data_IF_966603633090
#
_entry.id   IF_966603633090
#
_cell.length_a   1.000
_cell.length_b   1.000
_cell.length_c   1.000
_cell.angle_alpha   90.00
_cell.angle_beta   90.00
_cell.angle_gamma   90.00
#
_symmetry.space_group_name_H-M   'P 1'
#
loop_
_entity.id
_entity.type
_entity.pdbx_description
1 polymer ?
#
# COMPACT_ATOMS: atom_id res chain seq x y z
N UNK A 1 -12.75 -20.10 -23.91
CA UNK A 1 -12.62 -19.82 -22.76
C UNK A 1 -13.57 -18.60 -22.77
N UNK A 2 -14.44 -19.27 -21.43
CA UNK A 2 -15.59 -18.02 -20.94
C UNK A 2 -14.80 -16.95 -20.25
N UNK A 3 -14.38 -15.75 -20.76
CA UNK A 3 -13.61 -14.54 -20.14
C UNK A 3 -14.59 -14.40 -18.57
N UNK A 4 -14.58 -14.74 -18.27
CA UNK A 4 -15.11 -14.44 -16.74
C UNK A 4 -14.32 -13.83 -15.56
N UNK A 5 -13.85 -13.03 -15.31
CA UNK A 5 -12.86 -11.98 -14.14
C UNK A 5 -12.75 -12.58 -13.01
N UNK A 6 -13.62 -12.49 -12.77
CA UNK A 6 -13.89 -13.84 -10.93
C UNK A 6 -13.06 -15.07 -11.04
N UNK A 7 -12.89 -15.68 -11.87
CA UNK A 7 -12.14 -17.06 -12.61
C UNK A 7 -10.62 -16.94 -12.74
N UNK A 8 -10.29 -15.75 -13.13
CA UNK A 8 -9.27 -15.32 -13.25
C UNK A 8 -8.45 -14.70 -11.78
N UNK A 9 -9.41 -14.24 -11.24
CA UNK A 9 -8.50 -13.81 -10.06
C UNK A 9 -8.38 -14.79 -8.96
N UNK A 10 -9.69 -15.94 -9.00
CA UNK A 10 -9.71 -16.66 -8.08
C UNK A 10 -8.77 -17.74 -8.60
N UNK A 11 -8.23 -17.79 -9.51
CA UNK A 11 -7.21 -19.08 -9.86
C UNK A 11 -5.89 -18.15 -9.70
N UNK A 12 -5.60 -16.89 -9.83
CA UNK A 12 -4.55 -15.98 -9.71
C UNK A 12 -4.28 -16.57 -8.03
N UNK A 13 -5.12 -15.49 -7.00
CA UNK A 13 -5.17 -15.57 -5.60
C UNK A 13 -4.58 -17.38 -5.14
N UNK A 14 -5.51 -18.26 -5.73
CA UNK A 14 -5.03 -19.83 -5.74
C UNK A 14 -3.79 -20.33 -5.78
N UNK A 15 -3.31 -20.01 -6.79
CA UNK A 15 -1.54 -20.08 -7.02
C UNK A 15 -0.83 -19.38 -6.05
N UNK A 16 -1.59 -18.30 -5.25
CA UNK A 16 -0.26 -17.57 -4.52
C UNK A 16 -0.70 -18.08 -2.89
N UNK A 17 -1.83 -18.75 -2.62
CA UNK A 17 -2.25 -19.37 -1.54
C UNK A 17 -1.63 -20.85 -1.16
N UNK A 18 -1.00 -21.05 -2.34
CA UNK A 18 -0.29 -22.61 -2.59
C UNK A 18 1.11 -22.75 -2.61
N UNK A 19 1.59 -21.23 -2.30
CA UNK A 19 2.78 -20.76 -2.46
C UNK A 19 3.80 -21.52 -0.98
N UNK A 20 3.00 -21.39 -0.29
CA UNK A 20 3.51 -21.93 1.21
C UNK A 20 3.73 -23.57 1.21
N UNK A 21 2.74 -24.47 1.10
CA UNK A 21 3.36 -25.92 0.10
C UNK A 21 3.69 -26.03 -1.37
N UNK A 22 4.68 -26.16 -1.48
CA UNK A 22 5.45 -26.44 -2.95
C UNK A 22 4.24 -26.73 -4.07
N UNK A 23 4.50 -25.55 -4.43
CA UNK A 23 3.27 -25.70 -5.85
C UNK A 23 3.64 -26.77 -6.82
N UNK A 24 3.06 -28.05 -7.24
CA UNK A 24 2.76 -28.59 -8.86
C UNK A 24 2.30 -26.93 -9.69
N UNK A 25 3.42 -26.66 -10.17
CA UNK A 25 3.29 -25.81 -11.35
C UNK A 25 2.86 -26.38 -12.45
N UNK A 26 1.83 -26.32 -12.78
CA UNK A 26 1.28 -27.45 -14.26
C UNK A 26 2.17 -27.42 -15.51
N UNK A 27 3.32 -28.45 -15.64
CA UNK A 27 4.26 -28.04 -16.39
C UNK A 27 4.09 -28.06 -18.27
N UNK A 28 2.50 -27.91 -18.22
CA UNK A 28 1.99 -26.93 -19.66
C UNK A 28 1.70 -26.35 -19.29
N UNK A 29 1.67 -24.90 -18.50
CA UNK A 29 2.06 -23.51 -18.20
C UNK A 29 3.29 -22.86 -18.69
N UNK A 30 4.31 -23.87 -18.60
CA UNK A 30 6.00 -23.57 -18.67
C UNK A 30 6.18 -23.31 -19.64
N UNK A 31 6.72 -21.67 -19.84
CA UNK A 31 7.17 -21.50 -21.21
C UNK A 31 8.99 -21.18 -21.06
N UNK A 32 9.46 -21.18 -21.91
CA UNK A 32 10.80 -20.32 -22.81
C UNK A 32 10.44 -19.10 -23.05
N UNK A 33 11.34 -17.86 -22.52
CA UNK A 33 11.63 -16.67 -23.49
C UNK A 33 12.09 -17.05 -24.54
N UNK A 34 12.39 -15.94 -25.77
CA UNK A 34 12.77 -16.22 -26.84
C UNK A 34 14.86 -15.94 -26.75
N UNK A 35 14.96 -14.87 -25.82
CA UNK A 35 16.46 -14.65 -25.83
C UNK A 35 16.99 -14.70 -24.95
N UNK A 36 16.33 -15.49 -23.44
CA UNK A 36 17.40 -15.85 -22.41
C UNK A 36 17.08 -17.00 -22.05
N UNK A 37 16.13 -17.92 -22.84
CA UNK A 37 15.28 -19.06 -22.31
C UNK A 37 14.99 -19.29 -20.82
N UNK A 38 14.81 -18.06 -19.91
CA UNK A 38 14.17 -17.77 -18.68
C UNK A 38 12.60 -18.65 -18.63
N UNK A 39 12.39 -19.00 -17.68
CA UNK A 39 11.34 -20.20 -17.63
C UNK A 39 10.12 -19.08 -17.20
N UNK A 40 9.07 -18.83 -17.95
CA UNK A 40 7.62 -18.13 -17.41
C UNK A 40 6.72 -18.78 -17.29
N UNK A 41 5.82 -18.43 -16.50
CA UNK A 41 4.71 -19.13 -16.67
C UNK A 41 3.41 -18.36 -17.50
N UNK A 42 2.53 -19.35 -18.33
CA UNK A 42 1.52 -18.64 -18.99
C UNK A 42 0.14 -18.83 -17.86
N UNK A 43 -1.00 -18.06 -18.61
CA UNK A 43 -2.48 -18.62 -18.26
C UNK A 43 -2.54 -18.00 -17.02
N UNK A 44 -3.00 -16.36 -16.89
CA UNK A 44 -3.49 -15.46 -15.84
C UNK A 44 -2.72 -14.36 -15.56
N UNK A 45 -1.91 -13.41 -16.53
CA UNK A 45 -1.23 -12.40 -16.74
C UNK A 45 0.27 -12.27 -16.10
N UNK A 46 0.67 -11.68 -16.10
CA UNK A 46 2.32 -11.82 -15.61
C UNK A 46 2.87 -12.23 -14.05
N UNK A 47 2.40 -12.62 -13.78
CA UNK A 47 3.79 -13.25 -12.36
C UNK A 47 4.88 -12.41 -12.52
N UNK A 48 5.08 -11.86 -11.52
CA UNK A 48 6.45 -11.18 -11.03
C UNK A 48 7.42 -11.82 -10.33
N UNK A 49 8.23 -11.01 -10.54
CA UNK A 49 9.30 -12.24 -9.76
C UNK A 49 9.95 -12.57 -8.47
N UNK A 50 9.31 -10.95 -7.85
CA UNK A 50 9.58 -10.81 -5.99
C UNK A 50 8.08 -10.53 -5.97
N UNK A 51 7.76 -11.78 -5.14
CA UNK A 51 6.29 -11.38 -4.72
C UNK A 51 6.64 -10.70 -2.99
N UNK A 52 5.58 -9.94 -2.62
CA UNK A 52 5.72 -9.32 -1.34
C UNK A 52 4.43 -9.32 -0.57
N UNK A 53 4.18 -10.36 0.61
CA UNK A 53 3.05 -10.08 0.95
C UNK A 53 2.47 -9.07 1.55
N UNK A 54 1.07 -8.24 0.87
CA UNK A 54 0.36 -7.57 1.64
C UNK A 54 0.16 -7.16 3.34
N UNK A 55 0.74 -6.43 4.19
CA UNK A 55 0.39 -6.54 5.30
C UNK A 55 -0.65 -5.37 5.64
N UNK A 56 -1.49 -6.63 6.16
CA UNK A 56 -2.79 -6.07 6.26
C UNK A 56 -3.36 -5.87 8.13
N UNK A 57 -1.95 -6.26 8.87
CA UNK A 57 -2.41 -6.13 10.42
C UNK A 57 -2.88 -5.00 10.91
N UNK A 58 -2.24 -3.85 10.03
CA UNK A 58 -3.45 -2.69 10.69
C UNK A 58 -4.52 -2.06 10.07
N UNK A 59 -5.30 -2.82 9.32
CA UNK A 59 -6.42 -2.19 8.28
C UNK A 59 -7.62 -3.12 9.60
N UNK A 60 -8.40 -2.14 10.22
CA UNK A 60 -9.67 -2.60 10.79
C UNK A 60 -10.87 -2.27 10.29
N UNK A 61 -11.73 -3.03 10.33
CA UNK A 61 -13.28 -2.42 10.25
C UNK A 61 -13.68 -0.99 9.96
N UNK A 62 -13.22 -0.62 11.47
CA UNK A 62 -13.84 0.79 11.32
C UNK A 62 -12.88 1.74 10.66
N UNK A 63 -11.81 1.42 10.19
CA UNK A 63 -10.74 2.53 9.12
C UNK A 63 -11.73 2.02 8.13
N UNK A 64 -12.14 0.96 7.74
CA UNK A 64 -12.34 0.33 5.73
C UNK A 64 -13.84 0.97 5.88
N UNK A 65 -14.46 1.47 6.94
CA UNK A 65 -16.02 1.92 6.62
C UNK A 65 -15.31 3.39 6.61
N UNK A 66 -14.29 4.09 7.21
CA UNK A 66 -14.31 5.53 7.40
C UNK A 66 -14.74 5.65 5.74
N UNK A 67 -13.05 5.17 5.31
CA UNK A 67 -12.74 4.78 3.61
C UNK A 67 -13.65 4.47 2.77
N UNK A 68 -14.15 3.83 2.92
CA UNK A 68 -15.89 3.85 1.83
C UNK A 68 -16.52 4.94 1.82
N UNK A 69 -16.74 5.35 3.05
CA UNK A 69 -17.27 6.80 3.14
C UNK A 69 -17.21 7.88 2.83
N UNK A 70 -15.65 7.85 2.41
CA UNK A 70 -14.98 9.12 2.01
C UNK A 70 -14.63 10.29 3.41
N UNK A 71 -14.65 9.56 4.81
CA UNK A 71 -14.45 10.60 6.26
C UNK A 71 -13.18 11.24 5.84
N UNK A 72 -11.98 10.10 5.92
CA UNK A 72 -10.72 11.26 5.76
C UNK A 72 -10.45 12.17 5.15
N UNK A 73 -11.26 12.02 3.71
CA UNK A 73 -11.04 13.39 2.58
C UNK A 73 -11.60 14.16 2.99
N UNK A 74 -12.64 14.14 3.71
CA UNK A 74 -14.20 15.09 3.92
C UNK A 74 -13.64 16.15 5.32
N UNK A 75 -12.91 15.20 6.19
CA UNK A 75 -12.49 15.79 7.18
C UNK A 75 -11.02 16.88 6.82
N UNK A 76 -10.45 16.03 5.99
CA UNK A 76 -8.84 16.91 5.24
C UNK A 76 -9.12 18.15 4.71
N UNK A 77 -10.39 18.43 3.95
CA UNK A 77 -10.66 19.33 3.18
C UNK A 77 -11.33 20.49 3.77
N UNK A 78 -12.28 19.70 4.98
CA UNK A 78 -12.93 20.56 6.19
C UNK A 78 -11.56 21.37 7.13
N UNK A 79 -10.43 20.68 6.87
CA UNK A 79 -9.56 21.02 8.06
C UNK A 79 -8.71 22.23 7.19
N UNK A 80 -8.49 21.79 6.11
CA UNK A 80 -7.94 22.65 4.97
C UNK A 80 -8.31 24.26 4.83
N UNK A 81 -9.72 24.45 4.64
CA UNK A 81 -10.48 25.16 4.58
C UNK A 81 -10.27 26.05 5.56
N UNK A 82 -10.30 25.35 6.96
CA UNK A 82 -10.27 26.55 7.93
C UNK A 82 -8.75 26.59 8.67
N UNK A 83 -7.92 25.69 7.90
CA UNK A 83 -6.48 26.21 8.46
C UNK A 83 -5.07 26.67 7.20
N UNK A 84 -5.65 26.83 6.16
CA UNK A 84 -4.91 26.86 4.72
C UNK A 84 -3.67 27.75 4.74
N UNK A 85 -4.09 29.41 5.47
CA UNK A 85 -3.00 30.21 5.67
C UNK A 85 -2.44 29.91 6.93
N UNK A 86 -2.82 29.11 7.94
CA UNK A 86 -1.94 29.20 8.74
C UNK A 86 -0.40 28.10 8.54
N UNK A 87 -1.21 26.90 8.19
CA UNK A 87 -0.53 25.71 7.04
C UNK A 87 0.84 26.93 6.54
N UNK A 88 0.11 26.90 5.18
CA UNK A 88 1.16 27.53 4.27
C UNK A 88 2.29 28.65 4.98
N UNK A 89 1.98 29.44 5.75
CA UNK A 89 2.68 30.10 6.37
C UNK A 89 3.89 29.47 7.63
N UNK A 90 3.33 28.23 8.45
CA UNK A 90 3.97 28.16 9.12
C UNK A 90 4.98 26.89 8.06
N UNK A 91 4.39 26.42 7.25
CA UNK A 91 5.23 24.93 6.01
C UNK A 91 5.10 25.31 4.87
N UNK A 92 5.73 26.26 4.38
CA UNK A 92 6.15 26.80 3.24
C UNK A 92 6.97 26.13 2.00
N UNK A 93 7.38 24.84 2.73
CA UNK A 93 7.36 23.71 1.56
C UNK A 93 6.89 22.53 2.35
N UNK A 94 7.30 21.39 0.98
CA UNK A 94 6.77 19.88 1.51
C UNK A 94 7.70 19.68 2.07
N UNK A 95 8.76 19.61 2.26
CA UNK A 95 9.97 19.17 2.90
C UNK A 95 9.80 19.56 4.45
N UNK A 96 9.16 20.64 4.38
CA UNK A 96 9.09 21.16 6.07
C UNK A 96 8.00 20.72 6.81
N UNK A 97 6.86 20.76 6.11
CA UNK A 97 5.50 19.83 6.18
C UNK A 97 5.83 18.80 6.07
N UNK A 98 6.76 17.69 5.87
CA UNK A 98 6.89 16.31 5.64
C UNK A 98 7.50 15.83 7.29
N UNK A 99 8.73 16.23 7.97
CA UNK A 99 9.24 16.66 8.84
C UNK A 99 8.37 16.81 10.19
N UNK A 100 7.61 18.14 9.97
CA UNK A 100 7.22 18.91 11.14
C UNK A 100 5.62 18.44 11.42
N UNK A 101 5.31 18.29 10.34
CA UNK A 101 3.55 17.96 10.59
C UNK A 101 3.31 17.08 11.44
N UNK A 102 2.70 16.98 12.45
CA UNK A 102 1.98 15.79 13.00
C UNK A 102 0.11 15.87 13.22
N UNK A 103 -0.05 14.80 12.75
CA UNK A 103 -1.36 14.76 12.93
C UNK A 103 -1.64 14.75 14.75
N UNK A 104 -2.88 15.83 15.27
CA UNK A 104 -2.64 15.48 16.69
C UNK A 104 -3.89 15.10 16.96
N UNK A 105 -3.69 14.61 18.49
CA UNK A 105 -4.84 13.84 19.11
C UNK A 105 -6.15 14.45 18.89
N UNK A 106 -6.50 15.71 18.96
CA UNK A 106 -7.88 16.68 18.84
C UNK A 106 -8.38 16.30 17.39
N UNK A 107 -7.25 16.27 16.08
CA UNK A 107 -7.94 15.70 14.88
C UNK A 107 -8.38 14.27 14.72
N UNK A 108 -7.42 13.65 15.52
CA UNK A 108 -8.31 12.57 15.98
C UNK A 108 -9.82 12.14 16.07
N UNK A 109 -9.76 13.43 17.44
CA UNK A 109 -11.10 12.99 18.15
C UNK A 109 -12.44 13.78 17.13
N UNK A 110 -11.29 15.08 16.14
CA UNK A 110 -12.52 15.06 15.71
C UNK A 110 -13.07 14.54 14.41
N UNK A 111 -12.25 13.71 13.55
CA UNK A 111 -12.73 12.80 12.40
C UNK A 111 -13.27 11.82 13.27
N UNK A 112 -13.19 11.12 14.50
CA UNK A 112 -13.98 10.30 15.33
C UNK A 112 -15.45 10.55 15.70
N UNK A 113 -15.54 12.24 16.02
CA UNK A 113 -16.94 12.99 16.07
C UNK A 113 -17.69 12.54 14.84
N UNK A 114 -16.75 12.98 13.57
CA UNK A 114 -17.59 12.62 12.18
C UNK A 114 -18.10 11.60 11.84
N UNK A 115 -16.99 10.34 11.92
CA UNK A 115 -17.37 9.33 11.63
C UNK A 115 -18.38 8.91 12.45
N UNK A 116 -19.00 8.98 14.04
CA UNK A 116 -19.97 8.80 14.69
C UNK A 116 -21.35 9.28 14.29
N UNK A 117 -21.19 10.72 13.74
CA UNK A 117 -21.89 12.05 12.95
C UNK A 117 -22.70 10.80 11.43
N UNK A 118 -21.79 10.17 11.21
CA UNK A 118 -21.96 9.49 9.62
C UNK A 118 -22.77 7.68 10.07
N UNK A 119 -22.48 7.60 11.44
CA UNK A 119 -23.28 6.25 11.69
C UNK A 119 -22.29 5.20 11.45
N UNK A 120 -21.13 5.67 11.85
CA UNK A 120 -20.04 4.70 12.10
C UNK A 120 -19.46 4.86 13.79
N UNK A 121 -19.85 3.28 14.07
CA UNK A 121 -19.90 3.25 15.41
C UNK A 121 -18.01 3.16 15.84
N UNK A 122 -17.91 3.71 16.92
CA UNK A 122 -16.71 3.83 17.46
C UNK A 122 -16.18 2.31 18.40
N UNK A 123 -15.18 1.65 17.33
CA UNK A 123 -14.66 0.95 18.32
C UNK A 123 -13.18 1.45 18.72
N UNK A 124 -12.73 1.34 19.80
CA UNK A 124 -11.21 1.07 20.73
C UNK A 124 -10.28 0.38 19.87
N UNK A 125 -10.73 -0.96 19.93
CA UNK A 125 -9.35 -1.67 19.80
C UNK A 125 -9.12 -1.29 17.95
N UNK A 126 -10.38 -1.32 16.97
CA UNK A 126 -10.23 -0.80 15.60
C UNK A 126 -9.62 -0.15 15.36
N UNK A 127 -10.03 1.39 16.38
CA UNK A 127 -9.16 2.76 16.37
C UNK A 127 -7.40 2.61 16.36
N UNK A 128 -7.05 1.84 17.45
CA UNK A 128 -5.89 2.03 17.57
C UNK A 128 -5.03 0.69 17.12
N UNK A 129 -5.79 -0.31 16.46
CA UNK A 129 -4.76 -1.02 15.19
C UNK A 129 -4.50 -0.22 14.57
N UNK A 130 -5.60 0.78 13.79
CA UNK A 130 -5.49 1.71 12.29
C UNK A 130 -4.77 2.89 12.88
N UNK A 131 -4.26 3.32 14.11
CA UNK A 131 -4.23 4.90 14.52
C UNK A 131 -3.02 5.40 13.71
N UNK A 132 -2.13 4.33 13.65
CA UNK A 132 -1.20 4.62 12.73
C UNK A 132 -1.08 5.27 11.27
N UNK A 133 -2.16 4.57 10.59
CA UNK A 133 -2.68 4.30 9.12
C UNK A 133 -3.67 5.57 8.89
N UNK A 134 -4.14 5.75 9.45
CA UNK A 134 -5.47 7.38 9.69
C UNK A 134 -4.56 8.01 9.81
N UNK A 135 -3.34 8.00 10.82
CA UNK A 135 -2.89 9.27 10.76
C UNK A 135 -1.60 9.70 9.50
N UNK A 136 -1.29 8.64 9.09
CA UNK A 136 -0.65 9.05 7.77
C UNK A 136 -1.37 9.61 6.35
N UNK A 137 -2.68 8.46 6.62
CA UNK A 137 -3.54 8.90 5.39
C UNK A 137 -3.99 10.53 5.50
N UNK A 138 -4.56 10.81 6.84
CA UNK A 138 -4.91 12.41 6.94
C UNK A 138 -3.83 13.23 6.86
N UNK A 139 -2.67 13.26 6.92
CA UNK A 139 -1.23 13.81 6.80
C UNK A 139 -1.28 14.33 5.01
N UNK A 140 -0.98 12.42 4.41
CA UNK A 140 -0.59 12.56 3.01
C UNK A 140 -2.25 13.37 2.61
N UNK A 141 -3.40 12.90 2.81
CA UNK A 141 -4.71 14.25 2.24
C UNK A 141 -4.33 15.71 2.74
N UNK A 142 -3.98 15.93 3.35
CA UNK A 142 -3.52 17.47 3.49
C UNK A 142 -2.47 17.88 2.90
N UNK A 143 -1.43 17.22 2.50
CA UNK A 143 -0.66 17.25 1.54
C UNK A 143 -0.79 17.20 0.40
N UNK A 144 -2.00 16.51 -0.36
CA UNK A 144 -2.17 16.81 -1.49
C UNK A 144 -2.94 17.71 -1.57
N UNK A 145 -3.60 18.49 -0.76
CA UNK A 145 -4.58 19.97 -0.80
C UNK A 145 -3.34 20.85 -0.64
N UNK A 146 -2.30 20.90 -0.34
CA UNK A 146 -1.70 21.97 -0.57
C UNK A 146 -0.81 21.63 -1.48
N UNK A 147 -0.08 20.71 -1.95
CA UNK A 147 1.42 20.73 -3.22
C UNK A 147 0.30 20.10 -4.36
N UNK A 148 -0.06 18.76 -4.24
CA UNK A 148 -0.38 18.14 -5.24
C UNK A 148 -0.24 16.50 -4.98
N UNK A 149 -1.11 15.73 -6.00
CA UNK A 149 -1.10 14.37 -5.37
C UNK A 149 0.19 13.33 -5.76
N UNK A 150 1.25 14.03 -5.73
CA UNK A 150 2.89 13.17 -5.81
C UNK A 150 3.34 13.03 -3.96
N UNK A 151 2.88 14.35 -3.12
CA UNK A 151 3.23 14.53 -2.42
C UNK A 151 2.52 13.44 -1.12
N UNK A 152 1.18 13.36 -1.43
CA UNK A 152 0.66 12.19 -1.17
C UNK A 152 0.88 10.99 -1.37
N UNK A 153 1.63 10.11 -2.35
CA UNK A 153 2.22 8.93 -2.69
C UNK A 153 3.49 9.10 -1.79
N UNK A 154 4.58 10.25 -1.92
CA UNK A 154 5.62 10.41 -1.09
C UNK A 154 5.65 9.62 0.76
N UNK A 155 4.32 10.21 0.94
CA UNK A 155 3.85 9.98 2.68
C UNK A 155 3.75 8.48 2.66
N UNK A 156 2.90 8.22 1.83
CA UNK A 156 2.07 7.07 1.70
C UNK A 156 3.20 5.87 1.31
N UNK A 157 3.86 5.95 0.31
CA UNK A 157 4.65 4.78 0.03
C UNK A 157 6.39 5.03 0.96
N UNK A 158 6.82 6.04 1.32
CA UNK A 158 7.68 5.89 2.36
C UNK A 158 7.25 4.97 3.95
N UNK A 159 5.75 4.86 4.26
CA UNK A 159 5.50 4.69 5.37
C UNK A 159 4.94 3.33 5.40
N UNK A 160 4.43 2.96 4.00
CA UNK A 160 3.06 1.64 4.16
C UNK A 160 3.37 1.22 2.73
N UNK A 161 4.10 1.42 1.62
CA UNK A 161 4.56 0.51 0.76
C UNK A 161 5.76 -0.43 0.95
N UNK A 162 5.96 -1.60 1.49
CA UNK A 162 6.75 -2.51 1.80
C UNK A 162 7.69 -3.05 -0.28
N UNK A 163 6.11 -2.59 -1.13
CA UNK A 163 6.72 -2.98 -2.12
C UNK A 163 7.43 -1.98 -2.70
N UNK A 164 7.42 -0.78 -3.00
CA UNK A 164 8.08 0.20 -2.89
C UNK A 164 9.78 0.48 -2.32
N UNK A 165 9.52 0.07 -0.84
CA UNK A 165 10.60 -0.10 -0.22
C UNK A 165 11.57 -1.56 -0.90
N UNK A 166 11.07 -2.64 -1.07
CA UNK A 166 11.02 -3.73 -1.74
C UNK A 166 11.95 -3.22 -3.08
N UNK A 167 11.60 -2.84 -3.88
CA UNK A 167 11.93 -1.90 -5.44
C UNK A 167 12.96 -1.23 -5.10
N UNK A 168 13.01 -0.33 -4.25
CA UNK A 168 14.34 0.54 -4.09
C UNK A 168 15.70 -0.46 -3.58
N UNK A 169 15.06 -1.71 -2.46
CA UNK A 169 16.52 -2.71 -2.47
C UNK A 169 16.98 -3.06 -3.71
N UNK A 170 15.90 -3.84 -3.99
CA UNK A 170 16.24 -4.51 -5.54
C UNK A 170 16.90 -3.09 -6.51
N UNK A 171 16.49 -2.22 -6.85
CA UNK A 171 17.78 -1.04 -7.27
C UNK A 171 19.03 -0.71 -7.13
N UNK A 172 19.10 -0.84 -5.73
CA UNK A 172 20.25 -0.93 -5.06
C UNK A 172 21.42 -1.46 -4.83
N UNK A 173 20.62 -2.86 -5.00
CA UNK A 173 21.96 -3.77 -4.78
C UNK A 173 20.98 -4.80 -5.82
N UNK A 174 21.39 -4.49 -7.20
CA UNK A 174 20.98 -5.56 -8.40
C UNK A 174 21.82 -6.62 -8.63
N UNK A 175 22.66 -6.20 -8.29
CA UNK A 175 24.28 -7.58 -8.45
C UNK A 175 23.49 -8.58 -7.70
N UNK A 176 22.76 -8.40 -6.41
CA UNK A 176 22.08 -9.68 -5.69
C UNK A 176 21.02 -9.70 -6.45
N UNK A 177 20.03 -9.48 -7.38
CA UNK A 177 18.77 -9.77 -7.44
C UNK A 177 19.04 -10.19 -9.24
N UNK A 178 19.46 -10.00 -9.94
CA UNK A 178 20.00 -9.82 -11.65
C UNK A 178 21.16 -10.46 -11.67
N UNK A 179 21.24 -10.64 -13.38
CA UNK A 179 22.26 -10.99 -13.69
C UNK A 179 22.42 -10.01 -14.45
N UNK A 180 23.51 -9.67 -15.07
CA UNK A 180 24.49 -8.89 -15.73
C UNK A 180 23.33 -8.60 -17.10
N UNK A 181 22.66 -9.60 -17.58
CA UNK A 181 21.69 -9.04 -18.58
C UNK A 181 20.67 -8.29 -18.35
N UNK A 182 20.26 -8.10 -17.23
CA UNK A 182 19.18 -7.72 -16.96
C UNK A 182 18.02 -8.30 -16.53
N UNK A 183 18.07 -10.22 -16.57
CA UNK A 183 17.24 -10.79 -16.31
C UNK A 183 17.27 -11.25 -14.59
N UNK A 184 16.30 -11.44 -13.92
CA UNK A 184 16.00 -11.50 -12.29
C UNK A 184 15.56 -13.03 -12.18
N UNK A 185 16.59 -13.75 -11.86
CA UNK A 185 16.29 -15.22 -11.55
C UNK A 185 15.42 -15.62 -10.54
N UNK A 186 14.24 -16.76 -10.87
CA UNK A 186 12.85 -16.80 -10.21
C UNK A 186 13.85 -17.47 -8.95
N UNK A 187 13.45 -16.54 -7.97
CA UNK A 187 13.37 -16.71 -6.43
C UNK A 187 12.10 -16.41 -6.01
N UNK A 188 11.65 -17.61 -5.18
CA UNK A 188 10.16 -17.33 -4.66
C UNK A 188 10.96 -17.00 -3.02
N UNK A 189 11.21 -15.67 -2.78
CA UNK A 189 12.00 -15.14 -1.72
C UNK A 189 10.75 -14.48 -0.63
N UNK A 190 9.98 -15.87 -0.11
CA UNK A 190 9.06 -15.19 1.28
C UNK A 190 9.72 -14.39 2.13
N UNK A 191 10.03 -13.05 2.01
CA UNK A 191 9.79 -12.14 3.13
C UNK A 191 8.56 -12.75 4.03
N UNK A 192 9.23 -13.65 5.23
CA UNK A 192 8.10 -13.45 6.26
C UNK A 192 8.63 -12.06 6.97
N UNK A 193 7.05 -11.54 7.47
CA UNK A 193 7.16 -10.32 8.40
C UNK A 193 7.67 -10.66 9.64
N UNK A 194 8.85 -10.07 10.01
CA UNK A 194 9.27 -10.59 11.56
C UNK A 194 8.41 -10.34 12.38
N UNK A 195 8.38 -11.48 13.27
CA UNK A 195 7.65 -11.95 14.76
C UNK A 195 8.65 -11.60 15.41
N UNK A 196 8.01 -10.25 15.94
CA UNK A 196 8.71 -9.92 17.50
C UNK A 196 8.25 -9.58 18.44
#
# INVERSE_FOLDING_TARGET
>A
HNGDLKSYEEDFFKRFESLEDSVKVDSSLMFKTLRSGRTVYGGGGITPDIMIQYDTTEYSNYLTNMVRKGLLNEYAVSYMDRNRDKLTKQYPTFETFNREFQVTDKMLSELTELATQRDIEFNQTDFDRSARLISAQLKALIAQKLWGINEYYIIMNAEFDETFDKAIDVLKHWDQYGDPDGTIPVSYTHLRAHET
#
